data_IF_180758927858
#
_entry.id   IF_180758927858
#
_cell.length_a   1.000
_cell.length_b   1.000
_cell.length_c   1.000
_cell.angle_alpha   90.00
_cell.angle_beta   90.00
_cell.angle_gamma   90.00
#
_symmetry.space_group_name_H-M   'P 1'
#
loop_
_entity.id
_entity.type
_entity.pdbx_description
1 polymer ?
#
# COMPACT_ATOMS: atom_id res chain seq x y z
N UNK A 1 -8.76 -6.98 18.11
CA UNK A 1 -7.23 -6.17 17.99
C UNK A 1 -7.03 -6.59 16.36
N UNK A 2 -6.66 -6.23 15.82
CA UNK A 2 -6.13 -6.71 14.45
C UNK A 2 -4.59 -5.64 13.78
N UNK A 3 -4.02 -5.96 12.89
CA UNK A 3 -2.43 -5.72 12.25
C UNK A 3 -2.93 -5.79 11.16
N UNK A 4 -2.14 -5.22 10.43
CA UNK A 4 -1.81 -4.73 9.14
C UNK A 4 -1.06 -5.62 8.53
N UNK A 5 -0.52 -6.53 7.41
CA UNK A 5 0.53 -7.15 7.03
C UNK A 5 1.19 -6.61 5.81
N UNK A 6 2.98 -6.24 6.30
CA UNK A 6 3.43 -5.58 5.46
C UNK A 6 4.41 -6.24 4.88
N UNK A 7 5.07 -6.42 3.68
CA UNK A 7 6.02 -6.98 2.38
C UNK A 7 7.35 -6.43 2.14
N UNK A 8 7.50 -6.84 1.84
CA UNK A 8 8.90 -6.05 0.70
C UNK A 8 8.31 -4.69 0.13
N UNK A 9 8.89 -3.67 0.02
CA UNK A 9 8.80 -2.41 -0.75
C UNK A 9 8.84 -2.84 -2.49
N UNK A 10 7.80 -2.42 -3.34
CA UNK A 10 8.24 -2.38 -4.59
C UNK A 10 9.25 -1.79 -4.97
N UNK A 11 9.21 -1.19 -6.59
CA UNK A 11 10.26 -0.35 -7.22
C UNK A 11 9.44 1.35 -6.84
N UNK A 12 8.34 0.99 -6.98
CA UNK A 12 7.13 2.70 -6.69
C UNK A 12 7.81 3.14 -4.94
N UNK A 13 7.82 2.54 -3.99
CA UNK A 13 7.82 2.68 -2.98
C UNK A 13 9.36 2.84 -2.32
N UNK A 14 10.23 1.91 -2.45
CA UNK A 14 11.32 1.36 -1.99
C UNK A 14 12.27 2.76 -2.32
N UNK A 15 11.74 3.55 -2.69
CA UNK A 15 12.50 5.31 -2.76
C UNK A 15 12.33 6.02 -1.43
N UNK A 16 10.84 5.21 -0.88
CA UNK A 16 10.60 6.33 0.48
C UNK A 16 10.77 5.44 1.63
N UNK A 17 10.40 3.87 1.96
CA UNK A 17 10.14 3.11 2.30
C UNK A 17 11.05 1.54 2.07
N UNK A 18 11.64 0.70 3.18
CA UNK A 18 12.07 -0.60 3.10
C UNK A 18 10.87 -1.82 2.65
N UNK A 19 9.73 -1.02 3.43
CA UNK A 19 8.28 -1.90 3.87
C UNK A 19 7.69 -1.52 3.08
N UNK A 20 6.39 -2.57 2.53
CA UNK A 20 4.88 -1.77 2.19
C UNK A 20 4.13 -2.46 3.01
N UNK A 21 2.38 -1.91 2.90
CA UNK A 21 1.62 -2.84 3.11
C UNK A 21 0.98 -3.57 2.06
N UNK A 22 1.24 -5.01 2.05
CA UNK A 22 0.62 -5.92 1.01
C UNK A 22 -0.64 -5.06 0.38
N UNK A 23 -0.51 -5.37 -0.99
CA UNK A 23 -1.88 -4.85 -1.40
C UNK A 23 -2.30 -5.89 -2.63
N UNK A 24 -3.88 -6.02 -2.07
CA UNK A 24 -4.70 -7.39 -2.90
C UNK A 24 -5.30 -6.86 -4.32
N UNK A 25 -5.34 -7.31 -4.69
CA UNK A 25 -6.05 -7.06 -6.29
C UNK A 25 -7.74 -7.43 -6.04
N UNK A 26 -8.82 -6.84 -7.07
CA UNK A 26 -9.89 -7.41 -6.52
C UNK A 26 -10.57 -8.52 -6.38
N UNK A 27 -9.68 -8.88 -7.81
CA UNK A 27 -9.87 -10.77 -7.91
C UNK A 27 -9.34 -11.57 -7.04
N UNK A 28 -8.44 -11.47 -5.96
CA UNK A 28 -7.64 -12.03 -5.55
C UNK A 28 -8.61 -12.08 -3.72
N UNK A 29 -9.57 -11.17 -3.80
CA UNK A 29 -9.78 -11.13 -2.24
C UNK A 29 -10.52 -12.21 -1.66
N UNK A 30 -10.95 -13.08 -2.68
CA UNK A 30 -11.59 -14.58 -1.91
C UNK A 30 -10.90 -15.40 -1.68
N UNK A 31 -9.66 -15.41 -2.20
CA UNK A 31 -8.65 -16.47 -2.13
C UNK A 31 -7.74 -15.71 -0.60
N UNK A 32 -8.34 -14.91 -0.49
CA UNK A 32 -7.29 -14.26 0.80
C UNK A 32 -8.61 -14.83 1.94
N UNK A 33 -9.66 -14.41 1.51
CA UNK A 33 -10.27 -14.97 2.65
C UNK A 33 -11.10 -15.96 3.05
N UNK A 34 -11.26 -17.25 1.90
CA UNK A 34 -11.22 -18.37 1.83
C UNK A 34 -9.99 -19.42 1.77
N UNK A 35 -8.96 -18.40 1.68
CA UNK A 35 -7.56 -18.84 2.01
C UNK A 35 -6.93 -20.36 0.56
N UNK A 36 -7.49 -20.17 -0.34
CA UNK A 36 -7.77 -21.05 -1.38
C UNK A 36 -6.16 -21.07 -2.19
N UNK A 37 -5.25 -20.19 -1.69
CA UNK A 37 -3.92 -20.10 -2.59
C UNK A 37 -3.40 -19.64 -1.40
N UNK A 38 -1.73 -20.06 -1.74
CA UNK A 38 -0.57 -19.59 -1.31
C UNK A 38 -0.92 -18.33 -0.32
N UNK A 39 -0.03 -18.35 1.11
CA UNK A 39 0.18 -16.68 1.42
C UNK A 39 1.14 -15.73 0.60
N UNK A 40 2.21 -16.73 0.02
CA UNK A 40 3.67 -15.58 -0.52
C UNK A 40 2.82 -15.57 -2.03
N UNK A 41 1.76 -15.81 -2.59
CA UNK A 41 1.28 -16.30 -3.76
C UNK A 41 0.61 -14.85 -3.81
N UNK A 42 0.07 -13.99 -2.57
CA UNK A 42 -1.09 -13.30 -2.16
C UNK A 42 0.04 -11.63 -1.98
N UNK A 43 0.66 -12.02 -0.80
CA UNK A 43 1.67 -11.23 -0.12
C UNK A 43 2.68 -10.97 -0.51
N UNK A 44 2.80 -10.06 -1.81
CA UNK A 44 3.73 -9.98 -2.59
C UNK A 44 4.15 -8.21 -3.37
N UNK A 45 5.38 -7.83 -3.50
CA UNK A 45 4.94 -6.64 -4.08
C UNK A 45 4.47 -6.60 -5.64
N UNK A 46 3.65 -5.63 -5.94
CA UNK A 46 3.22 -5.30 -6.80
C UNK A 46 3.82 -4.57 -8.57
N UNK A 47 3.82 -5.05 -9.61
CA UNK A 47 4.88 -4.77 -10.16
C UNK A 47 5.30 -3.06 -10.54
N UNK A 48 5.98 -2.88 -10.60
CA UNK A 48 6.29 -1.29 -10.83
C UNK A 48 5.80 -0.55 -12.26
N UNK A 49 5.47 0.81 -11.75
CA UNK A 49 4.13 1.48 -11.90
C UNK A 49 2.51 0.88 -11.87
N UNK A 50 2.24 0.44 -10.35
CA UNK A 50 0.94 0.02 -10.12
C UNK A 50 0.58 1.07 -9.08
N UNK A 51 1.84 1.97 -8.06
CA UNK A 51 1.15 2.82 -7.58
C UNK A 51 1.53 4.37 -8.22
N UNK A 52 0.49 5.26 -7.91
CA UNK A 52 0.89 6.47 -8.65
C UNK A 52 1.24 7.38 -7.37
N UNK A 53 2.64 8.04 -7.08
CA UNK A 53 2.69 8.59 -6.44
C UNK A 53 2.86 9.93 -6.22
N UNK A 54 2.65 10.59 -5.53
CA UNK A 54 2.08 12.41 -5.51
C UNK A 54 2.58 12.83 -4.52
N UNK A 55 3.58 13.97 -4.15
CA UNK A 55 4.12 14.78 -3.50
C UNK A 55 2.62 15.28 -2.52
N UNK A 56 2.50 15.22 -1.29
CA UNK A 56 1.06 16.03 -0.65
C UNK A 56 1.68 17.82 -0.74
N UNK A 57 0.74 18.41 -1.77
CA UNK A 57 1.16 19.84 -1.40
C UNK A 57 1.51 19.95 -0.68
N UNK A 58 2.52 20.88 0.06
CA UNK A 58 2.75 21.89 1.33
C UNK A 58 1.21 22.14 1.42
N UNK A 59 0.98 22.38 2.89
CA UNK A 59 -0.09 22.79 3.39
C UNK A 59 0.38 24.33 3.14
N UNK A 60 -0.76 25.03 2.89
CA UNK A 60 -1.06 26.51 2.58
C UNK A 60 -1.67 26.46 4.08
N UNK A 61 -0.77 27.39 4.29
CA UNK A 61 -1.00 27.87 5.90
C UNK A 61 -2.42 27.47 6.43
N UNK A 62 -2.89 26.76 7.19
CA UNK A 62 -4.24 26.38 7.78
C UNK A 62 -4.69 27.53 8.69
N UNK A 63 -4.07 28.30 8.83
CA UNK A 63 -4.22 29.37 9.93
C UNK A 63 -4.75 30.91 9.31
N UNK A 64 -5.19 30.84 8.49
CA UNK A 64 -6.21 31.87 7.59
C UNK A 64 -7.45 32.04 8.39
N UNK A 65 -7.87 30.99 8.94
CA UNK A 65 -9.58 30.42 8.49
C UNK A 65 -10.07 30.13 10.34
N UNK A 66 -9.09 31.16 11.16
CA UNK A 66 -8.98 30.84 12.30
C UNK A 66 -9.17 32.31 12.91
N UNK A 67 -10.68 33.03 12.29
CA UNK A 67 -10.74 34.22 12.50
C UNK A 67 -11.95 34.27 12.87
#
# INVERSE_FOLDING_TARGET
>A
AYAILTIEANDDVAPFHDRQMAVLRRDQRMAWLDRTCLEDELLRPLPAGTFVVSQPRKASAQAALAF
#
